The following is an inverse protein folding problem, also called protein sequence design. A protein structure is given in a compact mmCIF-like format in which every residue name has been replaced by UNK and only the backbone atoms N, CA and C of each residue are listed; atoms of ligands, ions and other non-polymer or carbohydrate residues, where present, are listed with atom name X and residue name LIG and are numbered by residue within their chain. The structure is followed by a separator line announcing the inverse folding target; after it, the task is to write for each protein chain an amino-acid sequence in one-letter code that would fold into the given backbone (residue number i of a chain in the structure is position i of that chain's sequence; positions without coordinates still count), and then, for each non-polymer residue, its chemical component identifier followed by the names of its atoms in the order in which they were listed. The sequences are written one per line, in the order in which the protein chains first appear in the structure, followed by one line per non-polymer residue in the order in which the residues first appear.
data_IF_039327889857
#
_entry.id   IF_039327889857
#
_cell.length_a   1.000
_cell.length_b   1.000
_cell.length_c   1.000
_cell.angle_alpha   90.00
_cell.angle_beta   90.00
_cell.angle_gamma   90.00
#
_symmetry.space_group_name_H-M   'P 1'
#
loop_
_entity.id
_entity.type
_entity.pdbx_description
1 polymer ?
#
# COMPACT_ATOMS: atom_id res chain seq x y z
N UNK A 1 -9.48 32.61 -27.62
CA UNK A 1 -8.53 33.54 -26.70
C UNK A 1 -8.19 32.82 -25.27
N UNK A 2 -6.95 32.30 -25.09
CA UNK A 2 -6.98 31.11 -23.89
C UNK A 2 -7.19 32.09 -22.82
N UNK A 3 -7.19 32.05 -21.44
CA UNK A 3 -7.53 32.59 -20.58
C UNK A 3 -6.34 32.13 -19.55
N UNK A 4 -5.69 32.77 -18.56
CA UNK A 4 -4.96 32.96 -18.18
C UNK A 4 -5.43 32.75 -16.63
N UNK A 5 -4.89 32.29 -15.99
CA UNK A 5 -5.57 32.21 -14.17
C UNK A 5 -4.98 33.89 -13.53
N UNK A 6 -5.72 34.40 -12.41
CA UNK A 6 -5.56 35.28 -11.91
C UNK A 6 -4.30 35.00 -10.25
N UNK A 7 -3.32 35.26 -10.73
CA UNK A 7 -2.56 34.56 -9.46
C UNK A 7 -2.88 35.44 -8.46
N UNK A 8 -3.50 36.60 -8.32
CA UNK A 8 -3.31 37.27 -6.88
C UNK A 8 -4.89 36.08 -6.38
N UNK A 9 -5.69 35.77 -7.13
CA UNK A 9 -7.09 35.50 -6.84
C UNK A 9 -6.31 33.65 -6.71
N UNK A 10 -6.10 33.02 -7.32
CA UNK A 10 -5.47 31.43 -7.54
C UNK A 10 -4.02 31.34 -7.96
N UNK A 11 -3.01 31.70 -6.72
CA UNK A 11 -1.68 31.13 -7.61
C UNK A 11 -1.74 29.61 -7.67
N UNK A 12 -1.42 29.44 -8.68
CA UNK A 12 -1.12 27.96 -9.26
C UNK A 12 0.44 27.55 -9.07
N UNK A 13 0.92 27.24 -8.27
CA UNK A 13 2.29 27.11 -7.51
C UNK A 13 2.66 25.74 -8.20
N UNK A 14 4.01 26.30 -9.10
CA UNK A 14 4.41 25.04 -9.79
C UNK A 14 5.81 23.80 -8.66
N UNK A 15 5.73 24.42 -7.31
CA UNK A 15 5.89 24.31 -6.43
C UNK A 15 5.33 22.73 -5.85
N UNK A 16 4.11 22.53 -5.76
CA UNK A 16 3.25 22.02 -5.38
C UNK A 16 2.99 20.53 -6.12
N UNK A 17 3.64 21.03 -7.63
CA UNK A 17 3.60 19.38 -8.68
C UNK A 17 5.07 18.88 -7.93
N UNK A 18 5.85 19.65 -8.46
CA UNK A 18 7.39 19.12 -7.84
C UNK A 18 7.38 18.31 -7.02
N UNK A 19 6.98 18.77 -5.63
CA UNK A 19 6.41 17.57 -4.43
C UNK A 19 6.18 16.51 -4.53
N UNK A 20 4.58 16.81 -5.58
CA UNK A 20 3.83 15.27 -5.88
C UNK A 20 3.99 14.70 -6.32
N UNK A 21 5.46 14.43 -7.46
CA UNK A 21 6.31 13.92 -8.11
C UNK A 21 7.18 13.10 -7.65
N UNK A 22 7.59 13.68 -6.56
CA UNK A 22 8.42 12.89 -6.12
C UNK A 22 8.50 11.72 -5.08
N UNK A 23 6.79 12.34 -4.61
CA UNK A 23 6.15 11.41 -3.35
C UNK A 23 5.64 9.96 -4.58
N UNK A 24 4.86 10.57 -5.55
CA UNK A 24 4.51 9.57 -6.57
C UNK A 24 5.17 8.58 -7.09
N UNK A 25 6.71 9.02 -7.62
CA UNK A 25 8.03 8.31 -7.94
C UNK A 25 8.55 7.50 -6.29
N UNK A 26 8.51 7.96 -5.28
CA UNK A 26 8.90 6.87 -4.41
C UNK A 26 7.84 6.07 -3.93
N UNK A 27 6.61 6.32 -4.21
CA UNK A 27 5.35 5.04 -4.23
C UNK A 27 5.55 4.72 -5.16
N UNK A 28 5.45 4.19 -5.98
CA UNK A 28 5.81 3.84 -7.43
C UNK A 28 7.04 2.98 -7.36
N UNK A 29 8.44 3.25 -7.21
CA UNK A 29 9.52 2.45 -6.64
C UNK A 29 9.48 1.21 -5.52
N UNK A 30 8.23 1.97 -4.47
CA UNK A 30 7.95 1.00 -3.53
C UNK A 30 6.85 -0.60 -4.06
N UNK A 31 6.24 0.10 -4.78
CA UNK A 31 5.04 -1.13 -5.46
C UNK A 31 5.82 -1.83 -6.84
N UNK A 32 6.75 -0.93 -7.61
CA UNK A 32 7.72 -2.30 -8.44
C UNK A 32 8.31 -3.04 -7.62
N UNK A 33 8.89 -2.62 -6.21
CA UNK A 33 10.28 -3.27 -5.30
C UNK A 33 9.20 -4.36 -4.51
N UNK A 34 7.61 -4.15 -4.14
CA UNK A 34 6.81 -5.30 -4.04
C UNK A 34 5.93 -5.95 -4.89
N UNK A 35 5.98 -6.07 -6.23
CA UNK A 35 5.83 -6.47 -6.78
C UNK A 35 7.11 -8.13 -7.79
N UNK A 36 8.18 -7.93 -7.01
CA UNK A 36 9.04 -8.11 -7.25
C UNK A 36 9.12 -9.57 -6.11
N UNK A 37 8.88 -8.79 -5.17
CA UNK A 37 8.51 -10.00 -3.51
C UNK A 37 7.58 -10.69 -3.89
N UNK A 38 6.13 -10.40 -4.22
CA UNK A 38 5.31 -11.08 -4.75
C UNK A 38 5.46 -12.20 -5.79
N UNK A 39 6.13 -11.85 -6.75
CA UNK A 39 6.06 -12.31 -7.88
C UNK A 39 7.68 -13.86 -7.35
N UNK A 40 8.23 -13.50 -6.82
CA UNK A 40 8.98 -14.44 -5.61
C UNK A 40 8.34 -15.38 -4.50
N UNK A 41 7.40 -14.51 -4.02
CA UNK A 41 6.61 -15.53 -3.23
C UNK A 41 5.63 -16.01 -4.16
N UNK A 42 4.58 -16.28 -5.06
CA UNK A 42 4.26 -16.88 -6.02
C UNK A 42 5.23 -17.93 -6.48
N UNK A 43 6.20 -17.46 -6.98
CA UNK A 43 7.46 -18.82 -7.41
C UNK A 43 7.46 -19.95 -5.91
N UNK A 44 7.90 -19.44 -5.16
CA UNK A 44 8.17 -20.44 -3.92
C UNK A 44 6.91 -20.96 -3.55
N UNK A 45 5.92 -20.54 -3.38
CA UNK A 45 3.95 -21.42 -3.56
C UNK A 45 3.91 -22.36 -4.35
N UNK A 46 4.16 -22.03 -5.83
CA UNK A 46 4.19 -23.25 -7.32
C UNK A 46 5.16 -23.95 -6.70
N UNK A 47 6.08 -24.06 -6.08
CA UNK A 47 7.15 -25.44 -6.04
C UNK A 47 7.13 -26.51 -4.80
N UNK A 48 5.64 -25.42 -3.86
CA UNK A 48 5.75 -26.49 -2.92
C UNK A 48 4.41 -27.96 -3.56
N UNK A 49 5.14 -29.17 -2.66
CA UNK A 49 3.55 -30.54 -3.24
C UNK A 49 2.79 -30.10 -2.44
N UNK A 50 2.37 -29.10 -1.40
CA UNK A 50 0.98 -29.05 -1.18
C UNK A 50 0.78 -27.36 -0.62
N UNK A 51 0.16 -26.80 -1.17
CA UNK A 51 -0.76 -25.60 -1.05
C UNK A 51 -1.33 -25.48 -0.36
N UNK A 52 -1.95 -24.69 1.02
CA UNK A 52 -2.46 -24.39 2.03
C UNK A 52 -3.07 -23.56 1.65
N UNK A 53 -4.29 -22.67 2.30
CA UNK A 53 -5.24 -21.80 2.18
C UNK A 53 -4.54 -20.35 2.62
N UNK A 54 -3.69 -20.64 3.52
CA UNK A 54 -2.32 -19.66 3.61
C UNK A 54 -1.72 -18.83 2.91
N UNK A 55 -0.99 -20.18 2.36
CA UNK A 55 -0.47 -19.86 0.61
C UNK A 55 -0.92 -19.52 -0.40
N UNK A 56 -2.57 -19.22 -0.19
CA UNK A 56 -3.46 -18.12 -0.96
C UNK A 56 -3.18 -16.99 -0.67
N UNK A 57 -4.11 -16.47 0.29
CA UNK A 57 -4.23 -15.57 1.22
C UNK A 57 -3.42 -14.87 1.34
N UNK A 58 -1.99 -15.51 1.93
CA UNK A 58 -1.02 -14.11 2.44
C UNK A 58 -0.62 -13.28 0.79
N UNK A 59 -0.16 -13.95 -0.03
CA UNK A 59 -0.22 -12.82 -1.19
C UNK A 59 -1.23 -12.45 -1.94
N UNK A 60 -2.45 -12.77 -1.91
CA UNK A 60 -3.35 -11.80 -2.26
C UNK A 60 -3.93 -10.58 -1.47
N UNK A 61 -3.85 -10.65 0.28
CA UNK A 61 -3.60 -9.48 0.86
C UNK A 61 -2.28 -8.06 0.70
N UNK A 62 -1.09 -9.36 0.45
CA UNK A 62 -0.09 -8.56 0.23
C UNK A 62 -0.36 -7.71 -1.50
N UNK A 63 -0.74 -8.76 -2.36
CA UNK A 63 -1.18 -8.06 -3.57
C UNK A 63 -2.20 -6.56 -3.45
N UNK A 64 -2.92 -6.80 -2.41
CA UNK A 64 -3.92 -5.90 -2.27
C UNK A 64 -3.06 -4.78 -1.64
N UNK A 65 -2.18 -4.51 -0.75
CA UNK A 65 -1.70 -3.67 -0.20
C UNK A 65 -0.64 -2.56 -1.59
N UNK A 66 -0.34 -3.62 -2.35
CA UNK A 66 0.53 -3.39 -3.68
C UNK A 66 -0.48 -2.06 -4.56
N UNK A 67 -1.32 -2.88 -4.83
CA UNK A 67 -3.03 -1.82 -5.66
C UNK A 67 -3.40 -0.66 -4.88
N UNK A 68 -3.27 -0.59 -3.46
CA UNK A 68 -3.97 0.87 -2.62
C UNK A 68 -2.57 1.32 -3.04
N UNK A 69 -1.72 1.27 -2.72
CA UNK A 69 -0.56 2.05 -2.86
C UNK A 69 0.01 2.88 -4.19
N UNK A 70 -0.29 1.55 -5.20
CA UNK A 70 -0.27 2.05 -6.69
C UNK A 70 -1.37 3.30 -6.87
N UNK A 71 -2.92 3.05 -6.65
CA UNK A 71 -3.82 3.89 -6.33
C UNK A 71 -2.97 5.07 -6.00
N UNK A 72 -2.76 5.32 -4.48
CA UNK A 72 -2.10 6.35 -4.28
C UNK A 72 -1.27 6.81 -5.11
N UNK A 73 -0.19 6.49 -5.32
CA UNK A 73 0.94 7.04 -6.56
C UNK A 73 0.28 8.11 -7.64
N UNK A 74 -0.36 7.14 -8.35
CA UNK A 74 -1.73 7.76 -9.56
C UNK A 74 -2.05 8.88 -9.05
N UNK A 75 -2.89 9.30 -7.87
CA UNK A 75 -3.71 9.87 -7.38
C UNK A 75 -2.82 11.16 -7.41
N UNK A 76 -1.38 10.80 -6.75
CA UNK A 76 -0.46 12.21 -5.72
C UNK A 76 -0.08 12.44 -7.31
N UNK A 77 0.91 11.83 -8.18
CA UNK A 77 0.75 12.20 -9.51
C UNK A 77 -0.49 13.29 -10.03
N UNK A 78 -1.37 12.88 -10.16
CA UNK A 78 -2.75 13.90 -10.62
C UNK A 78 -3.24 15.14 -9.66
N UNK A 79 -2.29 15.25 -8.71
CA UNK A 79 -2.87 16.08 -7.77
C UNK A 79 -4.39 15.59 -6.92
N UNK A 80 -4.79 14.48 -6.90
CA UNK A 80 -6.20 14.12 -6.69
C UNK A 80 -5.88 13.52 -5.08
N UNK A 81 -5.78 14.22 -4.22
CA UNK A 81 -5.04 13.93 -2.60
C UNK A 81 -6.12 13.42 -1.75
N UNK A 82 -7.26 13.80 -1.90
CA UNK A 82 -8.77 13.49 -1.21
C UNK A 82 -8.81 11.84 -0.63
N UNK A 83 -9.25 11.19 -2.13
CA UNK A 83 -9.42 10.12 -1.98
C UNK A 83 -8.14 9.02 -1.57
N UNK A 84 -7.16 9.63 -1.63
CA UNK A 84 -5.65 8.90 -0.86
C UNK A 84 -6.16 8.60 0.37
N UNK A 85 -6.63 8.90 1.15
CA UNK A 85 -6.93 8.94 3.01
C UNK A 85 -7.69 7.90 2.86
N UNK A 86 -8.78 7.20 1.90
CA UNK A 86 -9.29 6.24 2.02
C UNK A 86 -8.29 5.15 1.79
N UNK A 87 -7.41 4.90 0.83
CA UNK A 87 -6.17 3.61 0.55
C UNK A 87 -5.49 3.91 1.86
N UNK A 88 -5.11 4.93 2.32
CA UNK A 88 -4.36 5.09 3.80
C UNK A 88 -4.63 4.59 5.14
N UNK A 89 -5.97 4.87 5.00
CA UNK A 89 -6.64 4.10 6.47
C UNK A 89 -7.04 1.73 5.73
N UNK A 90 -6.95 2.06 5.06
CA UNK A 90 -7.11 -0.02 4.37
C UNK A 90 -5.80 -0.91 4.27
N UNK A 91 -4.90 0.65 3.86
CA UNK A 91 -3.44 -0.04 3.92
C UNK A 91 -3.23 -1.11 5.31
N UNK A 92 -3.33 -0.31 6.50
CA UNK A 92 -3.10 -0.83 7.73
C UNK A 92 -4.12 -1.90 7.94
N UNK A 93 -5.01 -1.87 8.09
CA UNK A 93 -6.12 -2.90 7.93
C UNK A 93 -5.41 -4.24 7.51
N UNK A 94 -5.15 -4.27 5.92
CA UNK A 94 -4.94 -5.35 5.46
C UNK A 94 -3.77 -5.71 5.94
N UNK A 95 -2.53 -4.74 6.46
CA UNK A 95 -0.84 -5.61 6.94
C UNK A 95 -1.56 -5.98 8.09
N UNK A 96 -2.41 -5.47 9.27
CA UNK A 96 -2.56 -6.58 10.35
C UNK A 96 -3.63 -7.66 10.05
N UNK A 97 -4.22 -7.95 9.11
CA UNK A 97 -5.05 -9.82 8.29
C UNK A 97 -3.51 -9.84 8.21
N UNK A 98 -3.01 -9.29 6.95
CA UNK A 98 -1.74 -10.49 6.89
C UNK A 98 -0.78 -10.45 7.75
N UNK A 99 -0.69 -9.82 8.84
CA UNK A 99 -0.12 -10.21 10.13
C UNK A 99 -0.51 -11.53 10.69
N UNK A 100 -1.83 -11.24 10.98
CA UNK A 100 -2.39 -12.33 11.18
C UNK A 100 -2.52 -13.53 11.10
N UNK A 101 -2.48 -14.00 9.19
CA UNK A 101 -2.47 -14.76 8.75
C UNK A 101 -1.08 -15.39 9.04
N UNK A 102 -0.14 -14.77 9.09
CA UNK A 102 1.15 -15.19 9.09
C UNK A 102 1.56 -15.66 10.58
N UNK A 103 0.72 -15.42 11.58
CA UNK A 103 1.20 -15.77 12.82
C UNK A 103 0.23 -17.06 13.58
N UNK A 104 1.02 -18.27 13.47
CA UNK A 104 0.78 -19.54 13.73
C UNK A 104 1.00 -19.57 14.93
N UNK A 105 1.87 -18.35 15.80
CA UNK A 105 2.51 -18.20 17.19
C UNK A 105 1.20 -17.51 18.05
N UNK A 106 0.07 -16.75 17.30
CA UNK A 106 -0.79 -15.68 17.96
C UNK A 106 -0.75 -16.05 19.47
N UNK A 107 -1.10 -17.37 20.24
CA UNK A 107 -2.03 -17.63 20.83
C UNK A 107 -0.90 -17.41 22.60
N UNK A 108 0.44 -17.85 22.03
CA UNK A 108 1.28 -16.88 23.28
C UNK A 108 1.59 -15.98 23.02
N UNK A 109 1.30 -14.97 21.98
CA UNK A 109 1.28 -13.59 21.98
C UNK A 109 0.32 -13.06 22.63
N UNK A 110 -0.67 -13.33 22.74
CA UNK A 110 -1.80 -12.86 23.28
C UNK A 110 -1.99 -13.05 24.78
N UNK A 111 -1.46 -14.44 25.34
CA UNK A 111 -0.80 -14.67 26.46
C UNK A 111 -0.46 -13.52 26.78
N UNK A 112 0.57 -12.99 26.46
CA UNK A 112 1.76 -11.37 26.78
C UNK A 112 0.40 -10.46 27.06
N UNK A 113 -0.50 -10.42 26.73
CA UNK A 113 -1.67 -9.34 27.16
C UNK A 113 -2.29 -9.28 27.52
N UNK A 114 -2.38 -10.50 28.61
CA UNK A 114 -3.97 -11.08 29.48
C UNK A 114 -2.74 -10.95 30.71
N UNK A 115 -2.06 -10.32 30.95
CA UNK A 115 -1.12 -9.64 32.49
C UNK A 115 -2.12 -8.55 32.82
N UNK A 116 -3.60 -8.87 33.01
CA UNK A 116 -4.68 -8.21 34.66
C UNK A 116 -4.05 -8.12 35.28
N UNK A 117 -3.82 -8.05 36.63
CA UNK A 117 -3.26 -8.76 37.93
C UNK A 117 -2.12 -8.93 38.33
#
# INVERSE_FOLDING_TARGET
MKTKPVENVLPLSVEAQTVMDVYSDAIHEMVCRGTHIFAESLKRNKSKETITEIDIAAPLLFRHILELMDAISVQVKSGVIVPCKVYLRAIPEVVVSLEYLLRENTEEIAACFFIVD
#
